data_IF_676501872696
#
_entry.id   IF_676501872696
#
_cell.length_a   1.000
_cell.length_b   1.000
_cell.length_c   1.000
_cell.angle_alpha   90.00
_cell.angle_beta   90.00
_cell.angle_gamma   90.00
#
_symmetry.space_group_name_H-M   'P 1'
#
loop_
_entity.id
_entity.type
_entity.pdbx_description
1 polymer ?
#
# COMPACT_ATOMS: atom_id res chain seq x y z
N UNK A 1 -0.49 8.30 14.83
CA UNK A 1 0.50 9.30 14.51
C UNK A 1 1.80 8.19 15.09
N UNK A 2 2.80 8.31 13.97
CA UNK A 2 4.37 7.25 14.33
C UNK A 2 5.73 8.90 15.12
N UNK A 3 6.69 8.74 16.13
CA UNK A 3 7.44 9.93 16.43
C UNK A 3 8.73 9.05 15.74
N UNK A 4 9.52 9.58 15.65
CA UNK A 4 11.25 9.32 15.14
C UNK A 4 11.86 10.31 15.91
N UNK A 5 12.73 10.07 17.22
CA UNK A 5 13.81 10.97 17.53
C UNK A 5 15.25 10.60 17.19
N UNK A 6 15.83 11.59 16.19
CA UNK A 6 17.40 11.21 16.27
C UNK A 6 18.12 12.27 16.70
N UNK A 7 19.52 12.14 17.87
CA UNK A 7 20.20 12.85 18.06
C UNK A 7 21.65 12.43 17.77
N UNK A 8 22.08 13.64 17.50
CA UNK A 8 23.74 13.72 17.14
C UNK A 8 24.16 14.95 17.11
N UNK A 9 25.69 14.93 17.38
CA UNK A 9 26.84 16.17 16.12
C UNK A 9 27.05 16.30 15.11
N UNK A 10 27.05 17.05 14.38
CA UNK A 10 27.27 17.75 12.77
C UNK A 10 28.11 18.81 12.66
N UNK A 11 28.75 18.92 11.44
CA UNK A 11 29.48 20.35 11.50
C UNK A 11 28.14 21.01 10.48
N UNK A 12 28.66 22.20 10.21
CA UNK A 12 27.58 23.23 10.05
C UNK A 12 27.16 22.93 8.23
N UNK A 13 28.41 21.91 7.60
CA UNK A 13 27.65 21.96 6.02
C UNK A 13 26.21 20.71 6.44
N UNK A 14 26.49 19.76 6.97
CA UNK A 14 25.88 18.84 6.96
C UNK A 14 24.11 19.23 8.04
N UNK A 15 24.26 20.37 8.61
CA UNK A 15 23.24 21.04 9.33
C UNK A 15 22.72 21.76 8.21
N UNK A 16 22.90 22.65 7.20
CA UNK A 16 22.86 23.20 6.46
C UNK A 16 22.03 22.14 4.96
N UNK A 17 22.37 20.71 4.82
CA UNK A 17 21.98 20.12 4.18
C UNK A 17 20.80 19.51 4.80
N UNK A 18 20.83 19.14 6.39
CA UNK A 18 19.69 18.70 6.99
C UNK A 18 18.50 19.42 7.22
N UNK A 19 18.59 20.94 6.69
CA UNK A 19 17.54 22.12 6.98
C UNK A 19 16.79 21.92 5.50
N UNK A 20 17.57 21.88 4.44
CA UNK A 20 17.13 21.89 2.55
C UNK A 20 15.23 20.85 3.22
N UNK A 21 14.76 21.45 2.36
CA UNK A 21 13.52 20.85 2.03
C UNK A 21 13.71 19.79 1.31
N UNK A 22 12.67 18.19 2.05
CA UNK A 22 13.33 17.13 0.96
C UNK A 22 12.74 17.13 -0.13
N UNK A 23 13.32 16.48 -1.54
CA UNK A 23 12.46 16.14 -2.69
C UNK A 23 13.21 14.53 -2.98
N UNK A 24 12.53 13.32 -2.46
CA UNK A 24 12.58 12.54 -2.69
C UNK A 24 11.39 11.40 -2.91
N UNK A 25 11.68 10.25 -3.71
CA UNK A 25 10.31 9.18 -4.34
C UNK A 25 9.28 9.49 -3.26
N UNK A 26 9.44 9.25 -1.87
CA UNK A 26 8.50 9.18 -0.50
C UNK A 26 8.07 10.45 -0.23
N UNK A 27 8.71 11.56 -0.48
CA UNK A 27 8.08 12.92 0.37
C UNK A 27 8.53 13.90 -0.37
N UNK A 28 7.55 15.28 -0.40
CA UNK A 28 8.71 16.75 -0.90
C UNK A 28 8.08 17.32 0.25
N UNK A 29 9.35 17.79 0.83
CA UNK A 29 8.70 19.01 1.72
C UNK A 29 8.56 20.57 1.37
N UNK A 30 7.93 21.20 1.71
CA UNK A 30 7.62 22.49 1.70
C UNK A 30 8.76 23.65 2.22
N UNK A 31 9.31 24.68 1.44
CA UNK A 31 10.40 25.33 2.00
C UNK A 31 10.01 26.20 3.15
N UNK A 32 10.92 26.32 4.06
CA UNK A 32 10.50 26.54 5.21
C UNK A 32 10.35 28.32 4.79
N UNK A 33 9.69 29.57 5.58
CA UNK A 33 9.50 30.75 5.19
C UNK A 33 10.43 31.78 5.72
N UNK A 34 11.12 31.15 6.62
CA UNK A 34 12.23 32.39 7.04
C UNK A 34 13.75 31.40 7.17
N UNK A 35 14.60 32.40 6.28
CA UNK A 35 15.81 31.67 6.66
C UNK A 35 16.87 31.32 7.89
N UNK A 36 17.15 29.91 8.61
CA UNK A 36 17.75 29.62 9.36
C UNK A 36 19.05 30.93 9.66
N UNK A 37 18.67 31.30 10.95
CA UNK A 37 20.25 31.75 11.38
C UNK A 37 21.16 30.73 12.40
N UNK A 38 22.09 30.53 11.32
CA UNK A 38 22.72 29.59 12.52
C UNK A 38 24.19 29.70 13.35
N UNK A 39 23.85 31.26 13.67
CA UNK A 39 24.13 31.93 14.54
C UNK A 39 24.17 31.51 16.21
N UNK A 40 22.68 31.27 16.27
CA UNK A 40 22.35 30.70 17.59
C UNK A 40 21.48 29.41 17.53
N UNK A 41 21.36 29.15 18.50
CA UNK A 41 20.19 28.11 19.01
C UNK A 41 19.00 28.21 17.91
N UNK A 42 18.53 27.29 17.03
CA UNK A 42 16.87 27.81 16.59
C UNK A 42 16.16 26.32 16.33
N UNK A 43 15.17 26.48 15.70
CA UNK A 43 14.45 25.32 15.43
C UNK A 43 14.06 25.75 13.73
N UNK A 44 13.41 24.37 12.77
CA UNK A 44 12.63 24.85 11.76
C UNK A 44 11.77 23.47 11.89
N UNK A 45 11.12 23.14 11.16
CA UNK A 45 9.35 22.66 10.98
C UNK A 45 9.52 22.58 9.39
N UNK A 46 9.47 21.65 8.98
CA UNK A 46 9.17 21.16 7.60
C UNK A 46 7.68 20.52 7.41
N UNK A 47 7.05 20.92 6.55
CA UNK A 47 5.96 19.90 6.48
C UNK A 47 5.65 19.16 5.10
N UNK A 48 5.71 18.27 5.28
CA UNK A 48 5.34 17.64 3.74
C UNK A 48 3.97 18.25 2.99
N UNK A 49 4.08 18.18 1.59
CA UNK A 49 3.34 18.90 0.32
C UNK A 49 2.72 17.41 -0.53
N UNK A 50 3.46 16.63 -0.53
CA UNK A 50 3.69 15.43 -1.03
C UNK A 50 4.32 14.13 -0.70
N UNK A 51 3.50 13.04 -0.79
CA UNK A 51 3.91 11.46 -0.25
C UNK A 51 2.60 10.55 0.12
N UNK A 52 2.75 9.37 0.75
CA UNK A 52 1.69 8.61 1.07
C UNK A 52 2.09 8.79 2.87
N UNK A 53 1.54 9.99 3.00
CA UNK A 53 1.58 10.49 4.48
C UNK A 53 -0.44 11.22 4.34
N UNK A 54 -0.69 10.98 5.01
CA UNK A 54 -1.77 11.64 5.50
C UNK A 54 -1.51 13.19 6.53
N UNK A 55 -0.34 12.92 7.23
CA UNK A 55 0.88 14.14 7.68
C UNK A 55 2.03 13.56 7.97
N UNK A 56 2.70 14.42 7.77
CA UNK A 56 4.45 14.16 7.47
C UNK A 56 5.26 15.36 8.13
N UNK A 57 5.46 15.73 9.09
CA UNK A 57 6.33 16.50 9.87
C UNK A 57 7.62 16.33 10.67
N UNK A 58 8.66 17.25 10.03
CA UNK A 58 10.07 17.03 10.46
C UNK A 58 10.70 18.68 11.13
N UNK A 59 10.94 18.32 12.50
CA UNK A 59 11.53 19.51 12.96
C UNK A 59 12.59 19.13 13.09
N UNK A 60 13.46 19.86 12.73
CA UNK A 60 15.02 19.99 12.77
C UNK A 60 15.27 21.16 13.95
N UNK A 61 15.84 20.63 15.24
CA UNK A 61 16.90 21.57 16.35
C UNK A 61 17.89 21.49 16.11
N UNK A 62 18.59 23.03 16.19
CA UNK A 62 20.26 22.88 16.26
C UNK A 62 20.56 23.70 17.68
N UNK A 63 21.87 23.09 18.50
CA UNK A 63 22.50 24.08 19.73
C UNK A 63 23.81 24.52 18.98
N UNK A 64 24.58 25.13 19.14
CA UNK A 64 25.85 25.48 18.45
C UNK A 64 26.87 24.82 20.05
N UNK A 65 27.49 24.00 19.37
CA UNK A 65 28.66 23.26 20.58
C UNK A 65 29.37 24.67 21.38
N UNK A 66 28.99 24.44 22.29
CA UNK A 66 30.35 25.36 23.41
C UNK A 66 31.25 24.80 23.72
N UNK A 67 32.69 24.64 23.04
CA UNK A 67 33.61 24.06 22.95
C UNK A 67 34.04 24.69 24.47
N UNK A 68 33.79 23.99 26.08
CA UNK A 68 34.45 23.45 27.08
C UNK A 68 35.32 22.40 27.28
N UNK A 69 35.43 21.24 25.99
CA UNK A 69 36.58 20.03 26.29
C UNK A 69 37.30 20.86 24.93
N UNK A 70 38.86 20.47 25.39
CA UNK A 70 39.53 20.30 24.99
C UNK A 70 39.86 19.50 24.23
N UNK A 71 40.32 18.85 22.43
CA UNK A 71 41.42 18.48 22.23
C UNK A 71 41.70 19.41 20.91
N UNK A 72 43.41 19.47 21.34
CA UNK A 72 44.21 20.13 20.79
C UNK A 72 44.65 19.45 19.42
N UNK A 73 44.06 18.67 18.90
CA UNK A 73 44.73 18.13 17.41
C UNK A 73 44.48 18.55 16.07
N UNK A 74 44.85 19.50 15.78
CA UNK A 74 45.45 20.23 14.29
C UNK A 74 44.04 19.46 13.16
N UNK A 75 43.22 20.40 13.38
CA UNK A 75 42.63 21.11 11.86
C UNK A 75 41.66 22.10 12.44
N UNK A 76 41.55 23.07 11.58
CA UNK A 76 40.29 24.08 11.27
C UNK A 76 39.11 24.46 12.40
N UNK A 77 39.00 25.29 13.36
CA UNK A 77 37.63 25.00 14.27
C UNK A 77 37.01 24.88 13.41
N UNK A 78 36.31 23.72 12.78
CA UNK A 78 34.80 23.72 12.30
C UNK A 78 33.50 23.66 13.69
N UNK A 79 32.73 24.50 13.77
CA UNK A 79 31.96 24.58 14.47
C UNK A 79 31.19 23.45 13.77
N UNK A 80 30.83 22.81 15.10
CA UNK A 80 29.70 21.58 15.57
C UNK A 80 28.61 22.01 16.11
N UNK A 81 27.47 21.06 15.88
CA UNK A 81 26.08 21.52 16.51
C UNK A 81 25.48 19.99 16.51
N UNK A 82 25.18 20.40 18.01
CA UNK A 82 24.12 19.29 18.45
C UNK A 82 22.70 19.22 18.18
N UNK A 83 22.73 18.45 17.00
CA UNK A 83 21.53 18.52 15.97
C UNK A 83 20.13 17.42 16.99
N UNK A 84 18.66 17.30 17.29
CA UNK A 84 18.07 16.84 17.25
C UNK A 84 16.74 16.69 16.04
N UNK A 85 16.30 15.55 15.49
CA UNK A 85 15.78 16.03 14.40
C UNK A 85 14.41 14.78 14.85
N UNK A 86 13.17 15.27 15.30
CA UNK A 86 12.16 15.01 15.12
C UNK A 86 11.14 14.78 14.20
N UNK A 87 10.67 13.50 13.66
CA UNK A 87 9.62 13.18 12.28
C UNK A 87 8.31 12.69 13.01
N UNK A 88 7.56 13.41 13.26
CA UNK A 88 5.92 12.61 13.10
C UNK A 88 5.25 12.99 12.08
N UNK A 89 4.62 11.19 11.88
CA UNK A 89 4.36 10.78 10.74
C UNK A 89 3.19 10.02 10.59
N UNK A 90 1.85 9.83 10.46
CA UNK A 90 0.89 9.37 9.55
C UNK A 90 0.87 8.51 8.56
N UNK A 91 1.05 7.58 7.59
CA UNK A 91 0.81 6.68 6.95
C UNK A 91 -0.59 6.92 6.24
N UNK A 92 -0.68 7.47 4.59
CA UNK A 92 -1.79 6.51 4.32
C UNK A 92 -2.22 5.93 3.73
N UNK A 93 -1.48 4.26 4.18
CA UNK A 93 -1.68 3.35 3.87
C UNK A 93 -2.55 2.29 5.34
N UNK A 94 -3.82 2.22 5.03
CA UNK A 94 -4.47 1.90 6.42
C UNK A 94 -4.32 0.32 6.63
N UNK A 95 -4.43 -0.44 5.64
CA UNK A 95 -4.44 -1.60 5.81
C UNK A 95 -3.10 -2.48 5.92
N UNK A 96 -2.07 -1.96 5.33
CA UNK A 96 -0.99 -2.14 5.43
C UNK A 96 0.01 -1.68 6.34
N UNK A 97 -0.30 -0.67 7.02
CA UNK A 97 0.62 0.23 7.91
C UNK A 97 1.89 -0.63 9.15
N UNK A 98 1.00 -2.08 9.12
CA UNK A 98 2.53 -2.53 9.46
C UNK A 98 3.48 -3.32 9.10
N UNK A 99 3.06 -3.44 7.74
CA UNK A 99 3.99 -3.92 6.89
C UNK A 99 5.19 -3.17 6.27
N UNK A 100 4.36 -1.67 6.00
CA UNK A 100 5.12 -0.79 5.60
C UNK A 100 6.16 0.09 7.11
N UNK A 101 5.67 -0.21 7.93
CA UNK A 101 6.18 1.05 9.15
C UNK A 101 7.69 0.65 9.16
N UNK A 102 7.58 -0.43 9.05
CA UNK A 102 9.83 -0.86 9.07
C UNK A 102 10.53 -0.06 8.41
N UNK A 103 10.43 -0.44 6.34
CA UNK A 103 11.27 -0.09 5.77
C UNK A 103 11.07 1.84 5.77
N UNK A 104 9.84 2.12 5.86
CA UNK A 104 9.46 4.15 6.15
C UNK A 104 10.51 4.43 6.64
N UNK A 105 10.39 3.64 8.37
CA UNK A 105 10.45 4.27 9.45
C UNK A 105 12.19 3.91 9.34
N UNK A 106 12.90 2.97 8.90
CA UNK A 106 15.02 3.21 8.26
C UNK A 106 15.17 4.37 6.94
N UNK A 107 13.90 4.26 6.35
CA UNK A 107 14.59 5.34 5.54
C UNK A 107 14.33 7.48 5.23
N UNK A 108 13.03 7.31 6.35
CA UNK A 108 12.75 8.48 7.08
C UNK A 108 14.00 9.14 7.64
N UNK A 109 14.84 8.70 8.51
CA UNK A 109 15.42 9.61 8.93
C UNK A 109 16.30 10.39 8.08
N UNK A 110 17.40 9.37 7.25
CA UNK A 110 18.41 9.90 6.22
C UNK A 110 17.37 10.53 4.79
N UNK A 111 16.41 9.92 4.61
CA UNK A 111 16.19 10.35 3.51
C UNK A 111 16.20 9.58 2.44
N UNK A 112 15.94 9.44 1.02
CA UNK A 112 16.25 8.33 0.03
C UNK A 112 17.35 9.06 -0.96
N UNK A 113 18.35 9.14 -1.06
CA UNK A 113 19.38 9.26 -1.85
C UNK A 113 18.75 9.92 -3.21
N UNK A 114 18.80 10.93 -3.74
CA UNK A 114 18.51 10.92 -5.01
C UNK A 114 18.39 10.16 -6.13
N UNK A 115 17.74 9.82 -6.72
CA UNK A 115 17.40 8.66 -7.74
C UNK A 115 17.54 7.41 -7.20
N UNK A 116 18.11 6.89 -6.32
CA UNK A 116 17.82 5.60 -5.36
C UNK A 116 16.26 5.40 -5.45
N UNK A 117 15.99 4.12 -6.44
CA UNK A 117 14.65 3.88 -6.38
C UNK A 117 14.24 2.11 -5.53
N UNK A 118 14.40 2.38 -3.99
CA UNK A 118 14.39 1.34 -3.08
C UNK A 118 13.15 -0.07 -3.98
N UNK A 119 13.40 -1.29 -3.77
CA UNK A 119 12.34 -2.34 -4.24
C UNK A 119 11.08 -2.40 -3.21
N UNK A 120 10.68 -1.90 -2.04
CA UNK A 120 9.63 -1.38 -2.00
C UNK A 120 8.73 -0.49 -2.27
N UNK A 121 9.38 0.87 -2.34
CA UNK A 121 8.41 1.85 -3.18
C UNK A 121 8.53 2.07 -4.38
N UNK A 122 7.45 2.68 -4.70
CA UNK A 122 7.18 3.07 -6.21
C UNK A 122 8.38 4.28 -6.82
N UNK A 123 8.43 3.60 -7.81
CA UNK A 123 9.69 4.61 -8.74
C UNK A 123 8.51 5.97 -8.87
N UNK A 124 7.51 6.49 -8.90
CA UNK A 124 6.87 7.54 -8.68
C UNK A 124 6.49 7.83 -7.18
N UNK A 125 6.26 8.99 -6.97
CA UNK A 125 5.80 10.02 -5.90
C UNK A 125 4.53 9.67 -5.61
N UNK A 126 3.80 8.74 -4.47
CA UNK A 126 2.81 8.33 -4.56
C UNK A 126 1.78 9.79 -3.82
N UNK A 127 0.60 10.64 -4.25
CA UNK A 127 -0.44 10.91 -3.19
C UNK A 127 -0.58 10.19 -1.98
N UNK A 128 -1.00 10.69 -1.08
CA UNK A 128 -1.74 10.08 -0.06
C UNK A 128 -3.10 9.26 -0.29
N UNK A 129 -3.57 10.08 -1.31
CA UNK A 129 -5.13 9.47 -1.91
C UNK A 129 -4.41 8.41 -3.05
N UNK A 130 -3.61 7.68 -3.66
CA UNK A 130 -3.12 7.51 -4.41
C UNK A 130 -2.72 6.15 -3.26
N UNK A 131 -1.76 6.14 -2.64
CA UNK A 131 -1.30 5.23 -1.56
C UNK A 131 -2.39 4.50 -1.06
N UNK A 132 -3.76 5.35 -0.58
CA UNK A 132 -5.29 4.87 0.11
C UNK A 132 -5.68 3.84 -0.81
N UNK A 133 -5.75 4.51 -2.10
CA UNK A 133 -6.65 3.70 -3.32
C UNK A 133 -5.81 2.27 -3.41
N UNK A 134 -4.22 2.27 -3.70
CA UNK A 134 -3.53 0.84 -3.40
C UNK A 134 -3.70 0.11 -2.43
N UNK A 135 -3.69 0.65 -1.48
CA UNK A 135 -3.92 -0.08 -0.04
C UNK A 135 -5.35 -0.87 -0.34
N UNK A 136 -6.24 -0.12 -0.51
CA UNK A 136 -7.70 -0.48 -0.26
C UNK A 136 -8.08 -1.58 -1.50
N UNK A 137 -7.17 -1.40 -2.95
CA UNK A 137 -7.33 -2.43 -4.11
C UNK A 137 -6.58 -3.43 -3.70
N UNK A 138 -5.50 -3.56 -3.24
CA UNK A 138 -4.72 -4.62 -2.83
C UNK A 138 -5.41 -5.72 -1.72
N UNK A 139 -6.44 -5.21 -0.18
CA UNK A 139 -7.44 -5.61 0.32
C UNK A 139 -8.34 -6.91 -0.48
N UNK A 140 -8.81 -5.57 -1.58
CA UNK A 140 -10.02 -6.25 -2.45
C UNK A 140 -9.26 -7.37 -3.20
N UNK A 141 -8.18 -7.25 -3.72
CA UNK A 141 -7.16 -8.33 -4.27
C UNK A 141 -7.37 -9.78 -3.06
N UNK A 142 -6.69 -9.22 -2.28
CA UNK A 142 -6.72 -10.65 -1.16
C UNK A 142 -8.14 -11.20 -0.77
N UNK A 143 -9.38 -10.70 -0.64
CA UNK A 143 -10.59 -10.68 -0.60
C UNK A 143 -11.07 -11.89 -2.15
N UNK A 144 -10.71 -11.23 -2.83
CA UNK A 144 -10.99 -11.94 -4.17
C UNK A 144 -10.04 -13.03 -4.73
N UNK A 145 -9.18 -13.33 -4.10
CA UNK A 145 -8.18 -14.75 -3.94
C UNK A 145 -8.82 -15.57 -3.01
N UNK A 146 -9.21 -15.39 -2.18
CA UNK A 146 -10.01 -16.12 -0.90
C UNK A 146 -11.26 -16.83 -1.86
N UNK A 147 -11.77 -15.64 -1.91
CA UNK A 147 -13.03 -15.76 -2.64
C UNK A 147 -13.13 -16.54 -4.22
N UNK A 148 -12.58 -16.88 -4.32
CA UNK A 148 -11.77 -17.73 -5.74
C UNK A 148 -11.50 -18.94 -5.79
N UNK A 149 -10.94 -18.99 -4.79
CA UNK A 149 -9.93 -20.07 -4.11
C UNK A 149 -10.76 -21.28 -3.17
N UNK A 150 -11.30 -20.38 -2.51
CA UNK A 150 -12.33 -21.51 -1.10
C UNK A 150 -13.07 -22.78 -1.85
N UNK A 151 -13.82 -22.60 -3.26
CA UNK A 151 -14.43 -23.62 -4.29
C UNK A 151 -13.42 -24.85 -4.30
N UNK A 152 -12.46 -24.43 -4.89
CA UNK A 152 -11.17 -25.18 -5.18
C UNK A 152 -10.54 -26.12 -4.13
N UNK A 153 -10.73 -25.76 -2.67
CA UNK A 153 -9.79 -26.34 -1.69
C UNK A 153 -11.05 -27.04 -1.05
N UNK A 154 -12.19 -27.04 -1.27
CA UNK A 154 -13.11 -27.44 -0.03
C UNK A 154 -13.90 -28.27 -1.27
N UNK A 155 -13.63 -28.49 -2.13
CA UNK A 155 -14.75 -28.98 -3.29
C UNK A 155 -14.45 -30.72 -3.32
N UNK A 156 -13.41 -31.43 -2.89
CA UNK A 156 -13.27 -32.50 -2.52
C UNK A 156 -14.63 -32.70 -1.22
N UNK A 157 -14.07 -32.15 -0.16
CA UNK A 157 -15.18 -32.68 1.14
C UNK A 157 -16.47 -32.74 0.68
N UNK A 158 -16.86 -31.30 0.09
CA UNK A 158 -18.27 -31.20 -0.40
C UNK A 158 -18.67 -31.79 -1.52
N UNK A 159 -18.46 -32.42 -2.47
CA UNK A 159 -18.58 -33.40 -3.10
C UNK A 159 -18.93 -35.08 -2.69
N UNK A 160 -17.29 -35.37 -1.83
CA UNK A 160 -18.46 -36.27 -0.51
C UNK A 160 -19.26 -36.34 0.25
N UNK A 161 -19.83 -35.00 0.81
CA UNK A 161 -21.00 -34.67 1.91
C UNK A 161 -21.75 -34.65 1.08
N UNK A 162 -22.43 -34.04 0.02
CA UNK A 162 -23.56 -33.41 -0.83
C UNK A 162 -23.55 -34.21 -2.60
N UNK A 163 -22.54 -35.06 -2.60
CA UNK A 163 -22.66 -35.61 -4.09
C UNK A 163 -22.21 -37.04 -4.02
N UNK A 164 -21.68 -37.48 -5.00
CA UNK A 164 -21.54 -39.10 -5.43
C UNK A 164 -20.05 -38.96 -4.87
N UNK A 165 -19.89 -38.29 -4.28
CA UNK A 165 -17.62 -38.36 -4.18
C UNK A 165 -16.98 -38.74 -5.86
N UNK A 166 -17.34 -38.70 -6.54
CA UNK A 166 -16.67 -38.97 -8.07
C UNK A 166 -15.75 -37.88 -8.50
N UNK A 167 -14.94 -37.84 -9.34
CA UNK A 167 -13.75 -37.22 -9.87
C UNK A 167 -14.31 -36.45 -11.07
N UNK A 168 -15.53 -37.31 -11.87
CA UNK A 168 -15.85 -36.98 -12.85
C UNK A 168 -17.11 -35.69 -12.31
N UNK A 169 -17.90 -35.47 -11.34
CA UNK A 169 -19.16 -34.65 -10.97
C UNK A 169 -17.75 -33.30 -10.76
N UNK A 170 -17.09 -33.61 -9.65
CA UNK A 170 -15.94 -32.20 -9.50
C UNK A 170 -14.91 -32.06 -10.65
N UNK A 171 -14.91 -32.59 -11.97
CA UNK A 171 -14.24 -31.87 -12.78
C UNK A 171 -15.11 -31.27 -13.50
N UNK A 172 -16.16 -31.97 -13.78
CA UNK A 172 -17.58 -31.12 -14.50
C UNK A 172 -17.81 -29.99 -13.55
N UNK A 173 -18.09 -29.87 -12.73
CA UNK A 173 -18.13 -29.08 -11.70
C UNK A 173 -17.35 -27.73 -12.18
N UNK A 174 -15.97 -28.13 -12.10
CA UNK A 174 -15.05 -26.96 -11.81
C UNK A 174 -15.22 -26.40 -13.65
N UNK A 175 -15.46 -27.36 -14.42
CA UNK A 175 -15.73 -26.82 -15.68
C UNK A 175 -16.62 -25.73 -16.51
N UNK A 176 -17.74 -26.25 -15.22
CA UNK A 176 -18.98 -25.13 -15.29
C UNK A 176 -18.66 -23.88 -14.87
N UNK A 177 -18.09 -24.20 -14.11
CA UNK A 177 -17.68 -22.56 -13.15
C UNK A 177 -16.57 -22.02 -14.58
N UNK A 178 -15.74 -22.05 -14.99
CA UNK A 178 -14.79 -21.28 -15.50
C UNK A 178 -15.88 -20.98 -16.78
N UNK A 179 -16.62 -21.42 -17.63
CA UNK A 179 -17.77 -21.04 -18.25
C UNK A 179 -18.34 -19.86 -18.17
N UNK A 180 -18.42 -19.50 -16.47
CA UNK A 180 -18.97 -18.16 -16.40
C UNK A 180 -18.31 -17.54 -16.36
N UNK A 181 -17.40 -17.49 -17.15
CA UNK A 181 -16.15 -16.34 -17.82
C UNK A 181 -17.53 -14.85 -18.78
N UNK A 182 -18.60 -15.38 -19.55
CA UNK A 182 -19.68 -14.53 -19.82
C UNK A 182 -20.42 -13.83 -18.77
N UNK A 183 -20.65 -14.53 -17.22
CA UNK A 183 -21.31 -13.32 -17.07
C UNK A 183 -20.40 -12.13 -16.33
N UNK A 184 -18.77 -12.68 -16.66
CA UNK A 184 -17.94 -11.78 -15.86
C UNK A 184 -18.39 -10.73 -17.20
N UNK A 185 -17.96 -11.16 -18.53
CA UNK A 185 -17.79 -10.12 -19.55
C UNK A 185 -19.36 -8.80 -19.29
N UNK A 186 -20.46 -9.72 -19.32
CA UNK A 186 -21.76 -8.72 -19.32
C UNK A 186 -21.61 -7.84 -17.75
N UNK A 187 -20.82 -8.15 -16.61
CA UNK A 187 -21.22 -7.56 -15.17
C UNK A 187 -19.90 -6.39 -16.04
N UNK A 188 -18.78 -6.46 -16.74
CA UNK A 188 -17.92 -5.46 -16.99
C UNK A 188 -18.41 -4.44 -18.28
N UNK A 189 -18.74 -4.99 -18.89
CA UNK A 189 -19.95 -4.07 -20.09
C UNK A 189 -21.28 -3.22 -19.06
N UNK A 190 -21.79 -3.62 -18.12
CA UNK A 190 -22.53 -2.84 -17.45
C UNK A 190 -21.74 -1.52 -16.20
N UNK A 191 -20.28 -2.10 -15.93
CA UNK A 191 -19.08 -1.99 -15.40
C UNK A 191 -18.58 -0.48 -15.55
N UNK A 192 -18.78 -0.02 -17.50
CA UNK A 192 -18.57 0.98 -18.28
C UNK A 192 -19.49 1.76 -18.20
N UNK A 193 -20.66 1.67 -17.73
CA UNK A 193 -22.24 2.52 -17.63
C UNK A 193 -22.69 2.85 -16.08
N UNK A 194 -22.07 1.96 -15.34
CA UNK A 194 -22.51 2.65 -13.86
C UNK A 194 -21.36 3.19 -13.11
N UNK A 195 -20.30 2.83 -13.75
CA UNK A 195 -19.14 3.27 -13.04
C UNK A 195 -18.52 1.81 -12.36
N UNK A 196 -16.93 1.92 -12.62
CA UNK A 196 -16.46 0.61 -12.34
C UNK A 196 -16.26 0.76 -10.53
N UNK A 197 -16.40 1.97 -10.00
CA UNK A 197 -16.34 1.83 -8.73
C UNK A 197 -17.71 1.13 -7.60
N UNK A 198 -19.19 1.38 -8.39
CA UNK A 198 -19.79 0.80 -7.58
C UNK A 198 -20.12 -0.59 -8.48
N UNK A 199 -19.43 -0.83 -9.39
CA UNK A 199 -19.35 -2.62 -9.88
C UNK A 199 -18.77 -3.43 -9.11
N UNK A 200 -16.98 -2.79 -8.63
CA UNK A 200 -16.43 -3.48 -7.96
C UNK A 200 -16.97 -3.92 -6.87
N UNK A 201 -17.22 -2.82 -5.99
CA UNK A 201 -18.53 -3.36 -4.58
C UNK A 201 -19.30 -3.80 -4.51
N UNK A 202 -20.17 -3.84 -5.29
CA UNK A 202 -21.69 -4.40 -5.73
C UNK A 202 -20.63 -5.94 -5.95
N UNK A 203 -19.93 -6.34 -6.96
CA UNK A 203 -19.92 -7.50 -7.05
C UNK A 203 -18.93 -8.33 -6.15
N UNK A 204 -17.96 -7.39 -4.99
CA UNK A 204 -17.95 -8.13 -4.41
C UNK A 204 -18.71 -8.65 -3.05
N UNK A 205 -19.44 -8.04 -2.74
CA UNK A 205 -20.91 -7.95 -1.85
C UNK A 205 -21.68 -9.10 -1.87
N UNK A 206 -21.95 -8.90 -3.80
CA UNK A 206 -23.03 -10.06 -3.80
C UNK A 206 -21.92 -11.79 -3.63
N UNK A 207 -21.21 -11.78 -4.07
CA UNK A 207 -19.83 -12.81 -4.52
C UNK A 207 -19.53 -13.16 -3.20
N UNK A 208 -19.53 -12.58 -1.83
CA UNK A 208 -19.20 -12.61 -0.55
C UNK A 208 -20.59 -13.83 0.40
N UNK A 209 -21.96 -12.72 -0.41
CA UNK A 209 -23.31 -13.04 0.05
C UNK A 209 -23.51 -14.64 -0.57
N UNK A 210 -23.23 -14.65 -1.80
CA UNK A 210 -23.27 -16.02 -2.26
C UNK A 210 -22.58 -17.36 -1.71
N UNK A 211 -21.50 -17.01 -1.51
CA UNK A 211 -20.32 -17.64 -0.95
C UNK A 211 -21.20 -18.35 0.63
N UNK A 212 -21.39 -17.15 0.99
CA UNK A 212 -22.29 -17.35 2.44
C UNK A 212 -23.33 -18.46 2.54
N UNK A 213 -24.24 -18.32 1.58
CA UNK A 213 -25.47 -19.18 1.27
C UNK A 213 -25.05 -20.31 0.47
N UNK A 214 -23.97 -20.29 0.33
CA UNK A 214 -23.61 -22.07 -0.10
C UNK A 214 -23.23 -22.90 0.96
N UNK A 215 -22.84 -22.07 2.59
CA UNK A 215 -22.86 -23.26 3.58
C UNK A 215 -24.20 -23.72 4.14
N UNK A 216 -25.93 -23.27 3.39
CA UNK A 216 -26.90 -23.47 3.41
C UNK A 216 -27.43 -24.61 2.37
N UNK A 217 -26.64 -24.85 1.56
CA UNK A 217 -27.05 -25.44 -0.13
C UNK A 217 -27.45 -26.96 0.40
N UNK A 218 -28.43 -27.11 -0.17
CA UNK A 218 -28.44 -28.86 0.03
C UNK A 218 -28.12 -29.96 -0.94
N UNK A 219 -27.36 -29.68 -1.72
CA UNK A 219 -27.09 -30.36 -3.05
C UNK A 219 -25.83 -29.81 -3.59
N UNK A 220 -24.71 -30.80 -3.76
CA UNK A 220 -23.89 -30.01 -4.96
C UNK A 220 -23.59 -29.42 -5.89
N UNK A 221 -24.86 -29.65 -6.90
CA UNK A 221 -25.26 -29.05 -7.87
C UNK A 221 -25.81 -27.16 -7.12
N UNK A 222 -26.26 -27.14 -5.86
CA UNK A 222 -26.89 -25.93 -5.66
C UNK A 222 -25.72 -25.38 -4.96
N UNK A 223 -24.53 -25.74 -4.42
CA UNK A 223 -23.19 -25.17 -4.37
C UNK A 223 -22.50 -24.52 -5.75
N UNK A 224 -22.53 -25.61 -6.56
CA UNK A 224 -22.39 -25.00 -8.04
C UNK A 224 -22.27 -23.91 -8.88
N UNK A 225 -23.97 -23.71 -8.44
CA UNK A 225 -25.00 -23.06 -8.96
C UNK A 225 -24.09 -21.62 -8.45
N UNK A 226 -24.21 -21.17 -7.10
CA UNK A 226 -24.10 -20.33 -6.30
C UNK A 226 -22.46 -20.05 -6.06
N UNK A 227 -21.57 -20.99 -6.54
CA UNK A 227 -20.07 -20.63 -6.59
C UNK A 227 -19.88 -20.36 -8.08
N UNK A 228 -20.53 -20.67 -8.80
CA UNK A 228 -20.59 -20.58 -9.89
C UNK A 228 -20.88 -18.36 -10.11
N UNK A 229 -22.03 -18.07 -9.61
CA UNK A 229 -21.92 -17.11 -9.76
C UNK A 229 -20.83 -16.12 -9.06
N UNK A 230 -20.51 -16.17 -7.29
CA UNK A 230 -19.91 -15.72 -6.56
C UNK A 230 -18.46 -15.87 -7.33
N UNK A 231 -17.86 -17.03 -7.71
CA UNK A 231 -16.53 -16.64 -8.06
C UNK A 231 -16.58 -15.71 -9.65
N UNK A 232 -17.11 -15.80 -10.54
CA UNK A 232 -17.18 -14.70 -11.65
C UNK A 232 -17.07 -13.52 -11.54
N UNK A 233 -18.40 -13.36 -10.31
CA UNK A 233 -18.46 -11.98 -10.17
C UNK A 233 -17.39 -11.14 -9.43
N UNK A 234 -16.59 -12.05 -8.58
CA UNK A 234 -15.10 -11.57 -7.87
C UNK A 234 -14.11 -11.11 -8.82
N UNK A 235 -14.35 -12.10 -9.89
CA UNK A 235 -13.43 -12.06 -10.87
C UNK A 235 -14.06 -10.53 -11.90
N UNK A 236 -14.78 -10.14 -11.79
CA UNK A 236 -15.50 -8.97 -12.62
C UNK A 236 -15.11 -7.55 -11.47
N UNK A 237 -15.22 -7.62 -10.08
CA UNK A 237 -14.48 -6.90 -8.76
C UNK A 237 -13.18 -6.34 -8.88
N UNK A 238 -12.49 -7.87 -9.40
CA UNK A 238 -10.97 -7.50 -9.26
C UNK A 238 -10.32 -6.94 -10.37
N UNK A 239 -11.25 -7.06 -11.43
CA UNK A 239 -11.09 -6.46 -13.13
C UNK A 239 -11.19 -5.11 -12.54
N UNK A 240 -12.41 -4.75 -12.04
CA UNK A 240 -13.05 -3.13 -12.11
C UNK A 240 -12.00 -1.82 -10.99
N UNK A 241 -11.05 -3.25 -10.08
CA UNK A 241 -10.86 -2.64 -8.65
C UNK A 241 -9.04 -2.61 -9.60
N UNK A 242 -8.34 -3.26 -9.95
CA UNK A 242 -7.19 -3.26 -10.45
C UNK A 242 -7.05 -2.26 -11.74
N UNK A 243 -7.94 -2.36 -12.56
CA UNK A 243 -8.06 -1.52 -14.17
C UNK A 243 -8.14 0.14 -13.37
N UNK A 244 -9.17 0.93 -12.17
CA UNK A 244 -9.20 2.01 -10.84
C UNK A 244 -7.58 2.54 -10.92
N UNK A 245 -7.13 1.36 -10.10
CA UNK A 245 -6.00 1.37 -9.87
C UNK A 245 -4.94 1.95 -11.21
N UNK A 246 -4.90 1.33 -12.22
CA UNK A 246 -3.87 1.57 -12.65
C UNK A 246 -3.79 2.49 -13.56
N UNK A 247 -5.75 3.29 -13.89
CA UNK A 247 -5.62 4.46 -14.37
C UNK A 247 -5.16 5.79 -13.41
N UNK A 248 -5.27 5.62 -12.02
CA UNK A 248 -4.84 6.64 -11.25
C UNK A 248 -3.34 6.82 -10.79
N UNK A 249 -3.05 5.83 -11.27
CA UNK A 249 -1.67 5.67 -10.29
C UNK A 249 -0.92 5.96 -12.19
N UNK A 250 0.46 6.78 -11.52
CA UNK A 250 1.71 7.40 -12.54
C UNK A 250 2.54 6.44 -13.68
N UNK A 251 2.24 6.22 -14.71
CA UNK A 251 3.04 5.58 -15.16
C UNK A 251 4.03 4.83 -14.90
N UNK A 252 5.00 5.23 -14.39
CA UNK A 252 6.00 4.45 -13.48
C UNK A 252 5.54 3.45 -12.84
N UNK A 253 4.46 3.43 -11.89
CA UNK A 253 4.04 3.01 -10.97
C UNK A 253 3.34 2.43 -11.45
N UNK A 254 2.65 2.00 -12.21
CA UNK A 254 1.23 1.40 -12.88
C UNK A 254 2.23 -0.25 -12.34
N UNK A 255 2.95 -0.79 -13.34
CA UNK A 255 3.52 -2.52 -12.69
C UNK A 255 3.68 -2.74 -11.93
N UNK A 256 4.49 -1.95 -10.69
CA UNK A 256 4.07 -2.50 -9.25
C UNK A 256 3.32 -2.40 -8.55
N UNK A 257 2.29 -1.79 -9.15
CA UNK A 257 0.79 -1.56 -8.40
C UNK A 257 0.23 -3.08 -8.78
N UNK A 258 0.24 -3.16 -10.53
CA UNK A 258 -0.60 -4.60 -10.59
C UNK A 258 0.05 -5.80 -10.02
N UNK A 259 1.54 -6.00 -9.88
CA UNK A 259 2.00 -6.74 -9.27
C UNK A 259 1.81 -7.13 -7.71
N UNK A 260 1.49 -5.30 -7.01
CA UNK A 260 1.17 -6.01 -5.48
C UNK A 260 -0.28 -6.37 -5.47
N UNK A 261 -1.48 -5.94 -6.24
CA UNK A 261 -2.62 -6.49 -6.40
C UNK A 261 -2.34 -8.22 -6.44
N UNK A 262 -1.92 -8.60 -7.85
CA UNK A 262 -1.31 -10.09 -7.93
C UNK A 262 -0.84 -10.84 -6.71
N UNK A 263 0.13 -10.40 -6.14
CA UNK A 263 0.64 -10.75 -4.89
C UNK A 263 -0.32 -10.78 -4.05
N UNK A 264 -1.24 -9.61 -3.80
CA UNK A 264 -2.03 -10.06 -2.75
C UNK A 264 -3.52 -11.25 -2.77
N UNK A 265 -3.86 -10.82 -4.30
CA UNK A 265 -4.78 -11.83 -4.75
C UNK A 265 -4.12 -13.37 -4.60
N UNK A 266 -2.70 -13.85 -4.76
CA UNK A 266 -2.14 -14.78 -4.53
C UNK A 266 -2.62 -15.65 -2.84
N UNK A 267 -2.24 -14.67 -2.00
CA UNK A 267 -1.85 -14.59 -0.77
C UNK A 267 -3.45 -14.90 -0.18
N UNK A 268 -4.46 -14.10 -0.49
CA UNK A 268 -5.74 -14.88 -0.56
C UNK A 268 -6.41 -16.32 -1.13
N UNK A 269 -5.56 -16.76 -2.38
CA UNK A 269 -6.04 -17.88 -3.11
C UNK A 269 -5.59 -18.88 -2.39
N UNK A 270 -4.68 -18.80 -1.23
CA UNK A 270 -4.02 -19.94 -0.33
C UNK A 270 -2.47 -19.96 -1.02
#
# INVERSE_FOLDING_TARGET
>A
MARINNHFECAESELRERLEPRDDVLLLESAPEDAADLTRSGSVTLTAESGPFVTCERTVRWQPCTTDSCDDSAAVPQQRFELQQTIDYQLAVPYWRWLYSIPVRRALPDGLAHGRRPWWATPDRLSARQATLVASVTLLNMVGGMLYGLLSQVLTFVAEDLGDGSRSQQTTLLAVVRIGVVVTLVVMVFADRIGRRKVALGSFMVAATLTLITALAPSLWAVGALQFFSRNLAIAGLLCADTIAVEEMPPGSRAMVAGLGTLAYGLGAG
#
